data_IF_482872467968
#
_entry.id   IF_482872467968
#
_cell.length_a   1.000
_cell.length_b   1.000
_cell.length_c   1.000
_cell.angle_alpha   90.00
_cell.angle_beta   90.00
_cell.angle_gamma   90.00
#
_symmetry.space_group_name_H-M   'P 1'
#
loop_
_entity.id
_entity.type
_entity.pdbx_description
1 polymer ?
#
# COMPACT_ATOMS: atom_id res chain seq x y z
N UNK A 1 -76.76 19.87 -30.26
CA UNK A 1 -75.76 18.84 -30.33
C UNK A 1 -74.26 19.11 -29.58
N UNK A 2 -74.29 18.24 -28.45
CA UNK A 2 -72.94 18.38 -27.66
C UNK A 2 -72.10 18.04 -28.00
N UNK A 3 -70.50 18.74 -27.99
CA UNK A 3 -69.77 18.01 -28.68
C UNK A 3 -68.08 17.74 -27.33
N UNK A 4 -68.90 16.33 -27.31
CA UNK A 4 -67.90 15.99 -26.19
C UNK A 4 -66.16 15.71 -26.59
N UNK A 5 -65.47 16.61 -25.71
CA UNK A 5 -64.23 17.01 -25.98
C UNK A 5 -63.61 15.81 -24.93
N UNK A 6 -62.75 14.53 -25.24
CA UNK A 6 -61.86 13.53 -24.69
C UNK A 6 -60.72 14.23 -24.55
N UNK A 7 -60.31 14.78 -23.49
CA UNK A 7 -58.45 14.57 -22.89
C UNK A 7 -58.14 13.82 -23.18
N UNK A 8 -56.68 13.51 -23.79
CA UNK A 8 -56.42 12.32 -23.65
C UNK A 8 -55.33 12.73 -22.28
N UNK A 9 -55.49 12.23 -21.37
CA UNK A 9 -54.01 12.19 -20.35
C UNK A 9 -52.74 11.64 -21.17
N UNK A 10 -51.63 12.09 -21.36
CA UNK A 10 -50.25 11.47 -21.59
C UNK A 10 -49.76 11.08 -20.23
N UNK A 11 -49.41 9.78 -19.27
CA UNK A 11 -49.08 9.72 -18.44
C UNK A 11 -47.38 9.16 -19.20
N UNK A 12 -46.75 10.53 -18.78
CA UNK A 12 -44.78 9.92 -18.66
C UNK A 12 -44.54 9.14 -17.73
N UNK A 13 -44.24 7.75 -18.28
CA UNK A 13 -43.42 6.76 -17.46
C UNK A 13 -42.01 7.48 -17.01
N UNK A 14 -41.59 7.77 -16.21
CA UNK A 14 -40.40 8.27 -15.98
C UNK A 14 -39.16 6.98 -15.55
N UNK A 15 -38.55 6.23 -16.44
CA UNK A 15 -37.75 4.97 -16.31
C UNK A 15 -36.82 5.91 -15.26
N UNK A 16 -36.53 5.57 -14.11
CA UNK A 16 -35.81 5.11 -13.00
C UNK A 16 -34.47 4.25 -13.62
N UNK A 17 -33.43 4.92 -14.04
CA UNK A 17 -32.18 4.16 -14.32
C UNK A 17 -31.71 3.89 -13.44
N UNK A 18 -31.11 2.79 -12.67
CA UNK A 18 -30.56 2.57 -11.01
C UNK A 18 -29.14 3.21 -11.76
N UNK A 19 -28.97 4.00 -10.98
CA UNK A 19 -26.92 4.89 -10.95
C UNK A 19 -26.72 3.72 -9.78
N UNK A 20 -26.26 2.99 -11.08
CA UNK A 20 -24.97 1.83 -10.51
C UNK A 20 -23.90 3.18 -9.66
N UNK A 21 -23.94 2.63 -8.31
CA UNK A 21 -22.83 3.47 -7.55
C UNK A 21 -21.67 2.21 -8.17
N UNK A 22 -20.68 3.38 -8.71
CA UNK A 22 -19.24 3.15 -8.56
C UNK A 22 -19.04 2.52 -7.33
N UNK A 23 -18.75 1.03 -6.75
CA UNK A 23 -18.79 0.69 -5.37
C UNK A 23 -16.61 0.43 -5.94
N UNK A 24 -15.95 0.62 -4.71
CA UNK A 24 -14.19 0.83 -4.30
C UNK A 24 -14.37 -1.09 -4.85
N UNK A 25 -13.61 -1.36 -5.85
CA UNK A 25 -13.46 -2.68 -5.81
C UNK A 25 -12.34 -3.68 -4.70
N UNK A 26 -11.96 -4.37 -4.58
CA UNK A 26 -11.16 -5.35 -3.60
C UNK A 26 -10.46 -6.14 -4.37
N UNK A 27 -9.20 -5.89 -4.15
CA UNK A 27 -7.75 -6.57 -5.01
C UNK A 27 -6.97 -7.54 -3.64
N UNK A 28 -6.32 -8.12 -3.86
CA UNK A 28 -5.64 -9.44 -3.17
C UNK A 28 -4.21 -8.89 -4.02
N UNK A 29 -3.01 -8.18 -3.07
CA UNK A 29 -1.87 -8.06 -3.44
C UNK A 29 -1.38 -9.89 -4.22
N UNK A 30 -0.54 -9.77 -5.26
CA UNK A 30 -0.25 -10.72 -6.11
C UNK A 30 1.41 -10.95 -5.46
N UNK A 31 1.58 -11.33 -4.24
CA UNK A 31 2.61 -12.58 -3.74
C UNK A 31 2.95 -13.63 -4.12
N UNK A 32 2.53 -14.56 -5.12
CA UNK A 32 2.01 -15.77 -5.86
C UNK A 32 3.15 -15.05 -6.86
N UNK A 33 2.74 -14.49 -7.51
CA UNK A 33 3.45 -13.98 -8.82
C UNK A 33 4.44 -13.24 -8.94
N UNK A 34 4.80 -13.10 -7.91
CA UNK A 34 6.31 -11.99 -7.72
C UNK A 34 6.12 -10.39 -8.28
N UNK A 35 5.18 -10.37 -8.30
CA UNK A 35 5.24 -8.54 -8.96
C UNK A 35 4.81 -7.60 -7.80
N UNK A 36 5.54 -8.20 -6.31
CA UNK A 36 4.99 -7.39 -5.51
C UNK A 36 6.17 -7.38 -4.44
N UNK A 37 6.38 -5.68 -3.81
CA UNK A 37 7.76 -6.04 -3.29
C UNK A 37 7.51 -5.08 -2.58
N UNK A 38 8.55 -5.58 -1.01
CA UNK A 38 8.59 -4.43 -0.08
C UNK A 38 9.96 -4.30 0.50
N UNK A 39 10.85 -3.80 0.23
CA UNK A 39 12.18 -3.35 0.11
C UNK A 39 12.72 -2.41 0.74
N UNK A 40 13.55 -2.45 1.32
CA UNK A 40 14.33 -0.88 2.01
C UNK A 40 16.01 -0.67 1.13
N UNK A 41 16.06 0.78 1.59
CA UNK A 41 17.93 1.06 1.56
C UNK A 41 18.01 2.17 2.44
N UNK A 42 19.22 1.49 3.11
CA UNK A 42 20.10 2.30 4.31
C UNK A 42 20.96 2.98 3.83
N UNK A 43 21.95 4.27 4.43
CA UNK A 43 23.20 4.32 4.14
C UNK A 43 24.22 3.63 4.40
N UNK A 44 24.87 3.20 4.12
CA UNK A 44 26.32 2.39 4.95
C UNK A 44 27.14 3.62 5.30
N UNK A 45 27.33 3.94 6.48
CA UNK A 45 28.71 4.82 6.56
C UNK A 45 28.82 6.20 6.10
N UNK A 46 27.49 6.12 5.26
CA UNK A 46 27.89 7.41 4.40
C UNK A 46 28.56 7.45 2.92
N UNK A 47 28.83 6.04 3.31
CA UNK A 47 29.62 6.09 1.56
C UNK A 47 29.03 5.07 0.47
N UNK A 48 27.98 4.36 0.86
CA UNK A 48 27.43 3.27 0.06
C UNK A 48 25.81 3.05 0.69
N UNK A 49 25.08 2.32 0.15
CA UNK A 49 23.86 1.96 0.32
C UNK A 49 24.04 0.44 0.30
N UNK A 50 23.05 0.05 1.65
CA UNK A 50 22.70 -1.50 1.60
C UNK A 50 21.38 -1.60 1.29
N UNK A 51 20.85 -2.02 0.24
CA UNK A 51 19.34 -2.79 -0.25
C UNK A 51 19.13 -3.82 0.10
N UNK A 52 17.54 -3.96 0.79
CA UNK A 52 17.32 -5.17 0.95
C UNK A 52 15.97 -5.45 0.28
N UNK A 53 15.17 -6.44 1.41
CA UNK A 53 13.77 -7.20 1.27
C UNK A 53 13.35 -7.43 2.11
N UNK A 54 11.96 -8.04 2.08
CA UNK A 54 11.35 -8.44 2.85
C UNK A 54 10.27 -9.57 1.71
N UNK A 55 10.89 -10.73 2.37
CA UNK A 55 10.73 -11.98 0.72
C UNK A 55 9.20 -12.40 1.16
N UNK A 56 8.55 -12.58 2.65
CA UNK A 56 7.18 -13.12 2.98
C UNK A 56 6.63 -11.94 3.87
N UNK A 57 5.35 -11.53 2.58
CA UNK A 57 4.32 -10.19 3.21
C UNK A 57 2.68 -10.73 2.66
N UNK A 58 1.90 -10.23 3.17
CA UNK A 58 0.27 -10.35 2.25
C UNK A 58 -0.17 -9.07 2.44
N UNK A 59 -1.25 -9.25 1.74
CA UNK A 59 -1.74 -7.61 2.10
C UNK A 59 -3.39 -7.60 1.12
N UNK A 60 -3.99 -6.51 1.12
CA UNK A 60 -5.10 -6.20 0.70
C UNK A 60 -5.34 -5.10 0.25
N UNK A 61 -5.80 -4.39 -0.41
CA UNK A 61 -6.29 -3.02 -0.85
C UNK A 61 -7.50 -2.97 -1.67
N UNK A 62 -8.41 -1.42 -1.33
CA UNK A 62 -9.53 -1.42 -1.98
C UNK A 62 -9.43 -0.05 -2.76
N UNK A 63 -9.90 0.15 -4.48
CA UNK A 63 -9.53 0.95 -4.90
C UNK A 63 -10.32 1.24 -5.86
N UNK A 64 -11.10 2.95 -5.99
CA UNK A 64 -11.58 3.40 -6.98
C UNK A 64 -11.32 4.29 -7.55
N UNK A 65 -11.65 4.15 -9.10
CA UNK A 65 -10.59 5.47 -9.83
C UNK A 65 -11.89 6.90 -9.20
N UNK A 66 -12.99 6.59 -9.32
CA UNK A 66 -14.01 7.44 -9.45
C UNK A 66 -14.16 8.14 -8.13
N UNK A 67 -13.56 7.61 -6.80
CA UNK A 67 -13.83 7.86 -5.04
C UNK A 67 -12.22 7.40 -4.45
N UNK A 68 -11.21 8.14 -4.91
CA UNK A 68 -10.18 7.30 -4.78
C UNK A 68 -10.05 7.94 -2.58
N UNK A 69 -10.92 8.89 -2.13
CA UNK A 69 -10.88 8.79 -0.78
C UNK A 69 -11.51 7.46 0.26
N UNK A 70 -11.97 6.17 -0.52
CA UNK A 70 -12.56 5.24 -0.15
C UNK A 70 -11.80 4.64 -0.40
N UNK A 71 -10.40 4.39 -1.26
CA UNK A 71 -9.35 3.58 -1.46
C UNK A 71 -9.12 3.35 0.12
N UNK A 72 -8.34 1.86 0.55
CA UNK A 72 -7.31 1.68 1.78
C UNK A 72 -6.83 0.50 1.31
N UNK A 73 -5.34 0.30 2.43
CA UNK A 73 -4.48 -0.69 1.80
C UNK A 73 -4.68 -1.28 3.44
N UNK A 74 -4.27 -2.30 3.89
CA UNK A 74 -3.38 -3.56 4.65
C UNK A 74 -1.96 -4.40 4.16
N UNK A 75 -1.41 -4.23 4.50
CA UNK A 75 0.10 -4.97 4.41
C UNK A 75 0.20 -5.76 5.67
N UNK A 76 0.71 -6.51 6.03
CA UNK A 76 1.46 -7.47 6.92
C UNK A 76 2.82 -8.29 6.47
N UNK A 77 3.86 -8.09 7.04
CA UNK A 77 4.82 -8.59 6.82
C UNK A 77 5.52 -9.12 7.74
N UNK A 78 6.09 -10.21 7.23
CA UNK A 78 7.43 -11.20 8.23
C UNK A 78 8.56 -10.64 8.38
N UNK A 79 8.63 -10.55 8.87
CA UNK A 79 10.15 -9.76 9.53
C UNK A 79 11.37 -10.49 9.28
N UNK A 80 11.36 -11.86 10.10
CA UNK A 80 12.23 -13.01 9.69
C UNK A 80 12.61 -13.41 8.16
N UNK A 81 11.81 -12.89 7.17
CA UNK A 81 11.80 -12.54 5.97
C UNK A 81 13.13 -12.14 4.85
N UNK A 82 13.54 -11.24 5.85
CA UNK A 82 14.65 -10.20 5.60
C UNK A 82 15.68 -10.66 4.79
N UNK A 83 16.02 -10.22 3.58
CA UNK A 83 16.98 -10.40 2.99
C UNK A 83 17.82 -9.16 2.04
N UNK A 84 18.82 -9.42 2.84
CA UNK A 84 19.78 -8.25 2.24
C UNK A 84 20.88 -9.08 1.38
N UNK A 85 21.03 -9.82 1.23
CA UNK A 85 22.23 -10.32 0.40
C UNK A 85 23.11 -11.32 1.01
N UNK A 86 23.45 -10.91 2.50
CA UNK A 86 24.38 -11.28 3.27
C UNK A 86 23.87 -11.70 4.73
N UNK A 87 23.94 -13.09 4.46
CA UNK A 87 23.19 -13.76 6.13
C UNK A 87 23.52 -13.49 7.24
N UNK A 88 24.97 -12.88 7.18
CA UNK A 88 25.22 -12.72 8.80
C UNK A 88 25.10 -11.18 9.04
N UNK A 89 24.88 -10.43 8.24
CA UNK A 89 24.19 -9.12 8.29
C UNK A 89 22.35 -9.00 8.68
N UNK A 90 22.01 -9.98 7.78
CA UNK A 90 20.63 -10.52 8.07
C UNK A 90 20.38 -10.98 9.54
N UNK A 91 21.40 -11.76 9.87
CA UNK A 91 21.11 -12.37 11.42
C UNK A 91 21.47 -11.12 12.15
N UNK A 92 22.13 -10.07 12.28
CA UNK A 92 22.74 -9.00 12.87
C UNK A 92 20.91 -8.12 12.82
N UNK A 93 20.59 -7.93 11.72
CA UNK A 93 19.59 -6.67 11.69
C UNK A 93 18.68 -7.24 12.01
N UNK A 94 18.33 -8.91 12.54
CA UNK A 94 16.93 -9.39 12.97
C UNK A 94 17.05 -9.71 14.38
N UNK A 95 18.38 -9.62 14.79
CA UNK A 95 18.56 -9.31 16.72
C UNK A 95 17.69 -8.60 17.53
N UNK A 96 18.18 -8.73 18.84
CA UNK A 96 17.55 -7.89 19.61
C UNK A 96 18.20 -6.65 19.63
N UNK A 97 19.46 -6.40 18.77
CA UNK A 97 19.44 -5.07 18.76
C UNK A 97 19.49 -4.07 17.77
N UNK A 98 18.59 -4.92 16.91
CA UNK A 98 17.79 -3.83 16.00
C UNK A 98 16.55 -4.34 15.55
N UNK A 99 15.69 -5.49 14.85
CA UNK A 99 14.71 -5.59 14.76
C UNK A 99 13.43 -6.33 15.64
N UNK A 100 14.47 -7.03 16.58
CA UNK A 100 14.22 -7.97 17.07
C UNK A 100 12.97 -9.05 16.75
N UNK A 101 13.55 -9.75 15.46
CA UNK A 101 12.44 -10.40 15.00
C UNK A 101 11.51 -11.59 15.81
N UNK A 102 12.49 -12.37 17.18
CA UNK A 102 11.74 -13.35 17.77
C UNK A 102 10.82 -12.63 18.52
N UNK A 103 10.79 -11.38 19.19
CA UNK A 103 9.67 -10.48 19.62
C UNK A 103 8.54 -10.09 19.04
N UNK A 104 9.25 -9.30 17.85
CA UNK A 104 8.36 -8.63 16.98
C UNK A 104 8.25 -9.40 15.57
N UNK A 105 7.60 -10.41 15.59
CA UNK A 105 8.04 -11.15 14.00
C UNK A 105 7.30 -10.89 13.18
N UNK A 106 6.19 -9.64 13.43
CA UNK A 106 5.19 -8.95 11.88
C UNK A 106 5.48 -7.40 12.25
N UNK A 107 5.44 -6.63 11.03
CA UNK A 107 5.53 -5.53 10.64
C UNK A 107 4.27 -5.68 9.77
N UNK A 108 3.69 -4.15 10.34
CA UNK A 108 1.84 -4.01 9.72
C UNK A 108 1.98 -2.33 9.31
N UNK A 109 1.26 -2.36 8.25
CA UNK A 109 0.82 -1.02 7.88
C UNK A 109 -0.65 -0.81 7.21
N UNK A 110 -1.78 -0.13 8.09
CA UNK A 110 -2.74 0.15 8.15
C UNK A 110 -2.99 1.34 7.47
N UNK A 111 -3.60 1.70 5.90
CA UNK A 111 -3.96 3.20 5.84
C UNK A 111 -4.94 3.60 6.58
N UNK A 112 -5.28 5.09 6.93
CA UNK A 112 -6.10 5.69 7.24
C UNK A 112 -6.93 6.76 6.66
N UNK A 113 -5.95 7.33 5.50
CA UNK A 113 -6.58 8.07 4.43
C UNK A 113 -5.66 7.69 3.24
N UNK A 114 -6.17 8.65 1.94
CA UNK A 114 -5.56 8.85 0.39
C UNK A 114 -6.12 10.61 0.06
N UNK A 115 -5.07 11.01 -0.18
CA UNK A 115 -5.49 12.17 -1.09
C UNK A 115 -4.90 12.39 -2.18
N UNK A 116 -5.84 12.19 -3.35
CA UNK A 116 -5.41 12.32 -4.72
C UNK A 116 -4.80 13.92 -4.94
N UNK A 117 -4.04 13.87 -5.47
CA UNK A 117 -2.99 14.82 -6.27
C UNK A 117 -2.91 15.20 -8.12
N UNK A 118 -3.92 14.17 -8.35
CA UNK A 118 -4.23 14.45 -10.19
C UNK A 118 -2.57 13.41 -10.28
N UNK A 119 -3.12 13.14 -11.66
CA UNK A 119 -2.23 12.38 -12.72
C UNK A 119 -1.86 10.98 -12.32
N UNK A 120 -2.07 10.22 -11.73
CA UNK A 120 -2.35 8.96 -11.40
C UNK A 120 -1.35 8.68 -9.93
N UNK A 121 -1.29 10.35 -9.06
CA UNK A 121 -0.43 10.11 -8.16
C UNK A 121 -1.31 11.07 -7.00
N UNK A 122 -0.94 10.36 -6.05
CA UNK A 122 -1.33 11.19 -4.65
C UNK A 122 -0.38 10.45 -3.54
N UNK A 123 -0.82 10.90 -2.10
CA UNK A 123 0.00 10.17 -0.78
C UNK A 123 -1.48 9.80 -0.13
N UNK A 124 -0.70 8.40 0.46
CA UNK A 124 -1.16 7.49 1.17
C UNK A 124 -0.61 8.00 2.59
N UNK A 125 -1.75 8.51 3.81
CA UNK A 125 -1.55 8.36 4.71
C UNK A 125 -2.04 6.93 5.95
N UNK A 126 -1.14 6.46 6.61
CA UNK A 126 -1.46 5.46 7.40
C UNK A 126 -0.36 4.91 8.60
N UNK A 127 -1.10 4.04 9.58
CA UNK A 127 -0.14 3.61 10.12
C UNK A 127 1.07 2.30 10.27
N UNK A 128 1.97 2.69 10.34
CA UNK A 128 3.33 1.51 10.09
C UNK A 128 3.64 0.97 11.84
N UNK A 129 3.17 -0.04 11.72
CA UNK A 129 3.57 -0.78 13.09
C UNK A 129 5.18 -1.37 12.76
N UNK A 130 6.08 -1.21 13.57
CA UNK A 130 7.84 -1.92 13.43
C UNK A 130 8.06 -2.14 14.83
N UNK A 131 8.78 -3.20 14.96
CA UNK A 131 9.55 -2.90 16.22
C UNK A 131 8.55 -3.36 17.66
N UNK A 132 7.03 -3.45 17.60
CA UNK A 132 5.96 -3.03 18.33
C UNK A 132 6.30 -1.34 18.91
N UNK A 133 6.41 -0.40 18.07
CA UNK A 133 6.29 0.86 17.88
C UNK A 133 5.31 1.04 16.93
N UNK A 134 4.24 1.96 16.54
CA UNK A 134 2.98 2.63 15.81
C UNK A 134 3.45 4.03 15.62
N UNK A 135 3.76 4.10 14.24
CA UNK A 135 3.62 5.92 13.90
C UNK A 135 3.10 5.71 12.78
N UNK A 136 2.36 7.10 12.52
CA UNK A 136 1.91 7.83 11.15
C UNK A 136 2.42 8.24 10.52
N UNK A 137 2.85 7.61 9.24
CA UNK A 137 3.49 7.79 7.70
C UNK A 137 2.69 8.54 6.93
N UNK A 138 3.23 9.47 5.80
CA UNK A 138 2.73 9.86 5.02
C UNK A 138 3.70 9.02 3.90
N UNK A 139 3.08 8.73 2.75
CA UNK A 139 3.84 7.67 1.62
C UNK A 139 3.21 8.39 0.47
N UNK A 140 4.12 9.00 -0.62
CA UNK A 140 3.74 9.28 -1.75
C UNK A 140 3.83 8.26 -3.03
N UNK A 141 2.26 7.77 -3.55
CA UNK A 141 2.40 6.79 -4.64
C UNK A 141 1.88 7.29 -5.72
N UNK A 142 2.07 6.18 -6.64
CA UNK A 142 2.01 6.35 -7.95
C UNK A 142 1.13 5.23 -8.57
N UNK A 143 0.01 5.27 -9.26
CA UNK A 143 -0.52 4.53 -9.93
C UNK A 143 -0.21 4.19 -11.38
N UNK A 144 0.76 2.73 -11.08
CA UNK A 144 1.75 2.36 -12.24
C UNK A 144 0.84 2.29 -13.67
N UNK A 145 -0.49 1.73 -13.53
CA UNK A 145 -1.56 0.85 -14.82
C UNK A 145 -2.42 0.26 -14.04
N UNK A 146 -3.33 -0.07 -14.78
CA UNK A 146 -4.67 -0.66 -14.08
C UNK A 146 -5.17 -1.55 -15.70
N UNK A 147 -5.57 -3.12 -15.94
CA UNK A 147 -6.22 -3.46 -17.01
C UNK A 147 -6.12 -4.93 -16.48
N UNK A 148 -7.40 -5.62 -17.91
CA UNK A 148 -7.26 -7.17 -18.22
C UNK A 148 -5.71 -7.50 -18.05
N UNK A 149 -5.40 -8.54 -17.23
CA UNK A 149 -4.12 -9.39 -18.05
C UNK A 149 -4.61 -10.56 -19.29
N UNK A 150 -3.31 -10.70 -19.54
CA UNK A 150 -3.72 -11.84 -20.83
C UNK A 150 -4.80 -13.57 -20.21
N UNK A 151 -4.42 -13.56 -18.42
CA UNK A 151 -5.52 -14.44 -18.43
C UNK A 151 -6.66 -14.41 -17.75
N UNK A 152 -7.31 -12.97 -17.94
CA UNK A 152 -8.57 -12.49 -17.62
C UNK A 152 -8.87 -11.97 -16.60
N UNK A 153 -7.72 -11.95 -15.83
CA UNK A 153 -8.22 -11.03 -14.11
C UNK A 153 -7.62 -9.47 -14.75
N UNK A 154 -8.64 -9.13 -13.70
CA UNK A 154 -8.21 -7.63 -13.70
C UNK A 154 -7.45 -6.87 -12.63
N UNK A 155 -6.21 -6.17 -12.96
CA UNK A 155 -5.28 -5.78 -12.13
C UNK A 155 -4.82 -4.03 -11.97
N UNK A 156 -4.86 -3.78 -10.83
CA UNK A 156 -4.22 -2.20 -10.39
C UNK A 156 -2.88 -2.17 -10.18
N UNK A 157 -2.08 -1.64 -10.25
CA UNK A 157 -0.30 -1.41 -10.00
C UNK A 157 -0.23 -0.06 -9.74
N UNK A 158 0.65 -0.43 -8.17
CA UNK A 158 1.20 1.29 -7.03
C UNK A 158 2.76 0.51 -6.57
N UNK A 159 3.12 2.17 -6.90
CA UNK A 159 4.62 1.97 -6.39
C UNK A 159 4.00 3.16 -5.38
N UNK A 160 5.47 3.23 -4.07
CA UNK A 160 5.46 4.36 -3.02
C UNK A 160 6.77 4.22 -2.08
N UNK A 161 7.23 5.36 -2.02
CA UNK A 161 8.16 5.50 -0.97
C UNK A 161 8.04 6.65 -0.01
N UNK A 162 8.91 5.67 1.13
CA UNK A 162 9.04 7.29 2.20
C UNK A 162 10.16 6.70 2.90
N UNK A 163 10.55 8.16 4.11
CA UNK A 163 11.93 7.97 4.85
C UNK A 163 10.91 7.87 6.11
N UNK A 164 11.92 6.78 6.44
CA UNK A 164 11.28 6.51 8.34
C UNK A 164 12.46 6.43 9.11
N UNK A 165 12.52 7.30 10.42
CA UNK A 165 13.40 7.39 11.47
C UNK A 165 13.42 5.86 11.93
N UNK A 166 14.57 5.22 12.43
CA UNK A 166 14.73 4.07 12.81
C UNK A 166 14.60 4.69 14.85
N UNK A 167 14.85 5.54 15.27
CA UNK A 167 14.54 5.76 16.32
C UNK A 167 13.23 5.72 17.10
N UNK A 168 12.36 6.15 15.65
CA UNK A 168 10.98 6.38 16.40
C UNK A 168 10.11 5.30 16.25
N UNK A 169 10.87 3.73 16.12
CA UNK A 169 10.34 2.72 16.45
C UNK A 169 11.06 1.80 17.38
N UNK A 170 11.97 2.76 18.47
CA UNK A 170 12.40 1.75 19.30
C UNK A 170 13.90 1.52 19.08
N UNK A 171 14.33 1.75 17.99
CA UNK A 171 15.58 1.21 17.50
C UNK A 171 16.51 2.13 17.38
N UNK A 172 18.05 1.32 18.50
CA UNK A 172 18.85 2.41 18.97
C UNK A 172 19.60 2.64 18.01
N UNK A 173 20.05 3.74 17.27
CA UNK A 173 20.91 4.15 16.49
C UNK A 173 22.07 4.91 16.92
N UNK A 174 21.94 5.19 18.12
CA UNK A 174 23.06 6.38 18.21
C UNK A 174 24.49 6.21 18.11
N UNK A 175 24.90 4.48 18.11
CA UNK A 175 26.49 4.53 17.80
C UNK A 175 27.27 4.36 16.72
N UNK A 176 25.78 4.51 15.68
CA UNK A 176 26.29 4.81 14.09
C UNK A 176 25.84 6.00 14.01
N UNK A 177 26.41 6.22 12.86
CA UNK A 177 26.70 7.77 11.95
C UNK A 177 24.90 8.02 11.53
N UNK A 178 24.98 9.38 11.59
CA UNK A 178 23.13 9.98 11.61
C UNK A 178 22.76 9.49 9.88
N UNK A 179 23.73 9.48 9.25
CA UNK A 179 23.50 8.80 7.75
C UNK A 179 22.50 7.00 7.81
N UNK A 180 22.78 6.69 9.07
CA UNK A 180 22.36 5.29 9.15
C UNK A 180 20.81 5.67 9.86
N UNK A 181 20.78 6.62 10.52
CA UNK A 181 19.83 6.85 11.44
C UNK A 181 18.34 6.26 10.55
N UNK A 182 18.34 6.69 9.33
CA UNK A 182 16.65 7.14 8.54
C UNK A 182 17.21 5.76 7.31
N UNK A 183 16.00 5.25 6.90
CA UNK A 183 15.85 4.31 6.01
C UNK A 183 14.32 4.72 4.98
N UNK A 184 14.94 4.35 3.69
CA UNK A 184 14.18 4.54 2.56
C UNK A 184 13.42 3.28 2.52
N UNK A 185 11.85 3.33 3.01
CA UNK A 185 11.02 2.35 2.97
C UNK A 185 10.55 2.51 1.18
N UNK A 186 10.41 1.38 0.36
CA UNK A 186 10.02 1.07 -1.04
C UNK A 186 8.96 0.18 -0.91
N UNK A 187 7.94 0.55 -2.15
CA UNK A 187 7.03 -0.74 -1.71
C UNK A 187 6.56 -0.80 -3.43
N UNK A 188 5.89 -1.84 -4.36
CA UNK A 188 5.72 -1.77 -5.47
C UNK A 188 4.88 -2.84 -5.38
N UNK A 189 3.68 -3.04 -5.75
CA UNK A 189 2.54 -4.32 -5.96
C UNK A 189 1.66 -4.40 -7.19
N UNK A 190 1.08 -5.38 -7.18
CA UNK A 190 0.24 -5.90 -8.19
C UNK A 190 -1.15 -6.26 -7.21
N UNK A 191 -2.16 -5.85 -7.85
CA UNK A 191 -3.44 -6.72 -6.80
C UNK A 191 -4.42 -6.95 -7.91
N UNK A 192 -4.33 -8.26 -7.95
CA UNK A 192 -5.80 -8.64 -8.64
C UNK A 192 -7.26 -8.72 -7.65
N UNK A 193 -8.29 -8.31 -8.75
CA UNK A 193 -9.37 -7.66 -8.59
C UNK A 193 -10.12 -9.52 -7.45
N UNK A 194 -11.31 -9.01 -6.84
CA UNK A 194 -11.41 -10.33 -6.50
C UNK A 194 -13.41 -10.30 -6.93
#
# INVERSE_FOLDING_TARGET
>A
MLKKSLLASAVAAAALVPLSQAQAADYMIDTEGQHAFVQFKISHLGMSYILGSFEEFSGDFTYDEDDLDASSVNVEVQVDSLNSNHAERDRHILSEDFLNASEYPTATFTSTGFESEGDNEGTLTGELTLHGETQQIEMPVTLIGEGEDPWGNYRAGFEGSTMITLADYGIDMSDFPEAMHELELYVTFEGIRQ
#
